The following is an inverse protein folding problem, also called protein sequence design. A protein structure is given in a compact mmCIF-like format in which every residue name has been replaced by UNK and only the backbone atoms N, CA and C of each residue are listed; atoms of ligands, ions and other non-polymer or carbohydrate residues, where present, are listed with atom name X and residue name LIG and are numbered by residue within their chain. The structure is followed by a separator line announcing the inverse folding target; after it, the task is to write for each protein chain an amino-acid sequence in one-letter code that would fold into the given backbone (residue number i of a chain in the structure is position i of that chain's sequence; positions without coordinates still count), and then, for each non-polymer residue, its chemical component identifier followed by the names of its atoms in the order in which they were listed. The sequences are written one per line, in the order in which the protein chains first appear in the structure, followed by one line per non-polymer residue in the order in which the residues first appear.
data_IF_279258485704
#
_entry.id   IF_279258485704
#
_cell.length_a   1.000
_cell.length_b   1.000
_cell.length_c   1.000
_cell.angle_alpha   90.00
_cell.angle_beta   90.00
_cell.angle_gamma   90.00
#
_symmetry.space_group_name_H-M   'P 1'
#
loop_
_entity.id
_entity.type
_entity.pdbx_description
1 polymer ?
#
# COMPACT_ATOMS: atom_id res chain seq x y z
N UNK A 1 14.59 6.39 12.21
CA UNK A 1 13.78 6.32 12.13
C UNK A 1 12.98 4.93 12.98
N UNK A 2 12.08 5.03 13.60
CA UNK A 2 11.68 4.53 14.28
C UNK A 2 10.58 3.53 13.97
N UNK A 3 10.62 1.91 13.66
CA UNK A 3 9.80 1.23 13.04
C UNK A 3 8.23 1.20 14.08
N UNK A 4 7.40 0.92 13.05
CA UNK A 4 5.68 1.34 13.90
C UNK A 4 5.76 -0.24 14.39
N UNK A 5 5.67 -0.06 15.65
CA UNK A 5 5.15 -1.56 16.68
C UNK A 5 3.39 -1.31 16.88
N UNK A 6 3.50 -2.08 16.41
CA UNK A 6 1.79 -2.97 16.77
C UNK A 6 1.00 -2.03 15.27
N UNK A 7 -0.15 -0.94 15.83
CA UNK A 7 -1.04 -0.54 14.95
C UNK A 7 -1.16 0.54 14.88
N UNK A 8 -1.31 1.98 14.35
CA UNK A 8 -1.89 3.12 14.46
C UNK A 8 -3.14 3.85 13.80
N UNK A 9 -4.35 4.10 14.71
CA UNK A 9 -5.37 5.02 13.57
C UNK A 9 -4.79 6.91 13.32
N UNK A 10 -4.86 7.09 11.96
CA UNK A 10 -4.72 8.20 11.83
C UNK A 10 -5.73 8.54 11.12
N UNK A 11 -6.08 9.90 11.12
CA UNK A 11 -7.29 10.70 10.62
C UNK A 11 -6.60 11.78 9.85
N UNK A 12 -6.69 12.07 8.46
CA UNK A 12 -6.54 12.90 7.48
C UNK A 12 -7.85 13.46 6.56
N UNK A 13 -7.44 15.03 7.14
CA UNK A 13 -8.87 15.78 6.18
C UNK A 13 -8.62 16.70 5.57
N UNK A 14 -9.01 16.66 4.17
CA UNK A 14 -8.46 17.27 3.44
C UNK A 14 -10.40 17.50 2.31
N UNK A 15 -9.98 19.18 2.29
CA UNK A 15 -11.55 19.26 1.94
C UNK A 15 -13.07 19.52 2.82
N UNK A 16 -13.80 18.31 2.65
CA UNK A 16 -15.02 17.46 2.76
C UNK A 16 -14.72 15.95 2.91
N UNK A 17 -13.59 15.52 2.88
CA UNK A 17 -13.16 13.90 2.93
C UNK A 17 -12.22 13.91 3.81
N UNK A 18 -12.83 13.23 4.69
CA UNK A 18 -12.01 12.55 5.96
C UNK A 18 -11.36 11.08 5.53
N UNK A 19 -10.05 10.60 5.64
CA UNK A 19 -9.69 9.39 5.41
C UNK A 19 -9.03 8.86 6.60
N UNK A 20 -9.76 7.51 7.25
CA UNK A 20 -9.24 7.03 8.45
C UNK A 20 -8.08 6.21 7.69
N UNK A 21 -6.91 6.17 8.19
CA UNK A 21 -5.60 5.05 7.83
C UNK A 21 -5.01 4.62 9.13
N UNK A 22 -5.30 2.88 9.05
CA UNK A 22 -4.35 2.24 9.69
C UNK A 22 -3.01 1.80 9.19
N UNK A 23 -2.35 2.01 10.15
CA UNK A 23 -0.52 2.18 9.93
C UNK A 23 -0.25 0.51 10.36
N UNK A 24 0.37 -0.21 9.80
CA UNK A 24 0.64 -1.40 10.34
C UNK A 24 1.98 -1.81 10.17
N UNK A 25 2.32 -2.31 11.12
CA UNK A 25 3.97 -2.70 11.32
C UNK A 25 4.26 -3.82 10.23
N UNK A 26 5.30 -3.66 9.61
CA UNK A 26 6.00 -4.88 8.34
C UNK A 26 6.69 -6.06 9.58
N UNK A 27 6.83 -5.93 10.39
CA UNK A 27 7.49 -7.00 11.15
C UNK A 27 6.61 -8.22 11.37
N UNK A 28 6.98 -9.50 10.92
CA UNK A 28 6.62 -10.42 10.59
C UNK A 28 5.61 -11.22 11.94
N UNK A 29 5.86 -10.74 13.10
CA UNK A 29 5.44 -10.81 14.46
C UNK A 29 3.74 -9.89 14.06
N UNK A 30 3.72 -9.22 13.41
CA UNK A 30 2.59 -8.46 13.34
C UNK A 30 1.37 -8.93 12.08
N UNK A 31 2.26 -9.61 10.82
CA UNK A 31 1.63 -10.03 9.83
C UNK A 31 -0.12 -10.74 10.21
N UNK A 32 0.08 -11.16 11.12
CA UNK A 32 -1.05 -12.32 11.46
C UNK A 32 -2.20 -11.46 11.72
N UNK A 33 -2.16 -10.15 12.08
CA UNK A 33 -3.07 -9.05 11.99
C UNK A 33 -3.71 -8.54 11.09
N UNK A 34 -2.84 -8.83 10.10
CA UNK A 34 -2.98 -7.51 8.58
C UNK A 34 -4.14 -7.70 8.69
N UNK A 35 -5.15 -9.18 7.95
CA UNK A 35 -6.19 -9.54 7.86
C UNK A 35 -7.69 -8.48 8.46
N UNK A 36 -7.46 -8.74 9.78
CA UNK A 36 -8.39 -8.21 10.90
C UNK A 36 -8.51 -6.46 10.21
N UNK A 37 -7.71 -6.09 10.28
CA UNK A 37 -7.55 -4.21 10.21
C UNK A 37 -7.79 -3.76 8.48
N UNK A 38 -7.62 -4.45 7.55
CA UNK A 38 -7.56 -4.76 6.59
C UNK A 38 -9.13 -5.04 5.88
N UNK A 39 -9.96 -5.98 6.91
CA UNK A 39 -11.05 -6.35 6.55
C UNK A 39 -12.35 -4.48 6.10
N UNK A 40 -13.16 -5.10 5.78
CA UNK A 40 -14.04 -3.80 5.22
C UNK A 40 -13.26 -2.56 5.02
N UNK A 41 -12.59 -2.10 4.81
CA UNK A 41 -11.49 -0.80 4.14
C UNK A 41 -11.51 -0.72 3.11
N UNK A 42 -11.91 0.69 2.46
CA UNK A 42 -12.06 0.97 1.18
C UNK A 42 -11.16 0.63 0.16
N UNK A 43 -9.80 0.73 0.38
CA UNK A 43 -8.75 0.64 -0.38
C UNK A 43 -7.62 -0.16 0.58
N UNK A 44 -6.89 -0.89 0.35
CA UNK A 44 -5.60 -1.41 0.80
C UNK A 44 -4.14 -0.69 0.17
N UNK A 45 -3.44 0.06 1.43
CA UNK A 45 -2.37 0.63 0.39
C UNK A 45 -1.16 -0.30 0.57
N UNK A 46 -0.46 -0.43 -0.06
CA UNK A 46 0.71 -1.40 -0.04
C UNK A 46 2.10 -0.30 0.09
N UNK A 47 3.01 -0.59 0.85
CA UNK A 47 4.13 0.43 0.65
C UNK A 47 5.38 -0.50 0.62
N UNK A 48 6.03 -0.42 -0.58
CA UNK A 48 7.29 -1.06 -0.88
C UNK A 48 8.63 -0.90 -0.65
N UNK A 49 9.39 -0.98 -0.62
CA UNK A 49 10.65 0.57 -0.61
C UNK A 49 11.27 -0.45 -1.98
N UNK A 50 11.61 1.06 -2.70
CA UNK A 50 11.34 0.28 -4.13
C UNK A 50 13.28 0.55 -4.43
N UNK A 51 14.40 0.58 -3.39
CA UNK A 51 15.40 0.59 -3.37
C UNK A 51 16.05 -0.78 -2.74
N UNK A 52 15.48 -1.41 -1.95
CA UNK A 52 15.32 -1.98 -1.01
C UNK A 52 15.27 -3.83 -1.90
N UNK A 53 15.69 -4.05 -3.25
CA UNK A 53 15.93 -5.10 -3.72
C UNK A 53 15.91 -6.42 -3.60
N UNK A 54 16.51 -6.69 -2.53
CA UNK A 54 16.35 -8.11 -1.71
C UNK A 54 15.28 -7.96 -0.62
N UNK A 55 14.43 -7.23 -0.26
CA UNK A 55 13.01 -7.33 0.39
C UNK A 55 12.29 -7.46 -0.53
N UNK A 56 12.17 -7.21 -1.89
CA UNK A 56 11.00 -7.13 -2.86
C UNK A 56 10.60 -9.02 -3.02
N UNK A 57 11.35 -9.77 -3.65
CA UNK A 57 10.69 -11.21 -2.92
C UNK A 57 9.87 -11.61 -1.83
N UNK A 58 9.98 -11.18 -0.59
CA UNK A 58 9.71 -11.29 0.65
C UNK A 58 8.16 -10.65 0.83
N UNK A 59 8.33 -9.47 0.20
CA UNK A 59 6.81 -8.35 0.06
C UNK A 59 5.97 -9.02 -1.19
N UNK A 60 6.39 -9.87 -1.82
CA UNK A 60 5.16 -10.46 -2.97
C UNK A 60 4.84 -11.14 -2.08
N UNK A 61 5.67 -12.59 -1.58
CA UNK A 61 4.81 -13.33 -1.10
C UNK A 61 3.86 -12.81 0.18
N UNK A 62 4.50 -11.82 1.05
CA UNK A 62 3.43 -11.15 2.34
C UNK A 62 1.94 -10.83 1.24
N UNK A 63 2.42 -9.82 0.47
CA UNK A 63 1.30 -9.16 -0.33
C UNK A 63 0.08 -10.42 -0.91
N UNK A 64 1.12 -11.46 -1.94
CA UNK A 64 0.21 -12.45 -2.28
C UNK A 64 -0.84 -12.86 -0.93
N UNK A 65 0.22 -13.64 0.32
CA UNK A 65 -0.44 -14.36 0.92
C UNK A 65 -1.83 -13.86 1.69
N UNK A 66 -1.56 -12.02 2.04
CA UNK A 66 -2.58 -11.38 2.29
C UNK A 66 -3.69 -11.39 1.21
N UNK A 67 -3.83 -11.58 0.18
CA UNK A 67 -4.53 -11.02 -0.71
C UNK A 67 -5.30 -12.06 -1.33
N UNK A 68 -4.40 -13.21 -0.71
CA UNK A 68 -5.28 -14.50 -0.81
C UNK A 68 -6.60 -14.67 0.38
N UNK A 69 -6.41 -14.11 1.25
CA UNK A 69 -7.89 -13.88 2.09
C UNK A 69 -9.27 -13.69 1.58
N UNK A 70 -9.80 -14.32 1.98
CA UNK A 70 -11.73 -14.42 1.24
C UNK A 70 -12.17 -12.81 1.72
N UNK A 71 -11.88 -12.39 2.93
CA UNK A 71 -12.28 -11.16 3.50
C UNK A 71 -11.77 -9.98 3.06
N UNK A 72 -11.11 -10.02 2.33
CA UNK A 72 -9.98 -9.20 1.23
C UNK A 72 -10.44 -8.75 -0.16
N UNK A 73 -11.00 -10.22 -0.48
CA UNK A 73 -11.29 -10.55 -2.28
C UNK A 73 -12.59 -8.92 -2.51
N UNK A 74 -12.15 -8.36 -3.92
CA UNK A 74 -13.03 -7.30 -4.34
C UNK A 74 -12.69 -5.58 -3.28
N UNK A 75 -11.40 -5.99 -2.55
CA UNK A 75 -11.26 -4.70 -1.97
C UNK A 75 -10.05 -3.86 -2.96
N UNK A 76 -9.84 -2.34 -3.73
CA UNK A 76 -8.87 -2.24 -4.36
C UNK A 76 -7.68 -2.24 -3.44
N UNK A 77 -6.57 -2.48 -4.90
CA UNK A 77 -4.96 -2.12 -3.81
C UNK A 77 -4.45 -1.03 -4.58
N UNK A 78 -3.61 -0.70 -4.01
CA UNK A 78 -2.70 0.25 -3.82
C UNK A 78 -1.49 0.46 -3.53
N UNK A 79 -0.78 -0.11 -4.75
CA UNK A 79 0.84 -0.37 -4.63
C UNK A 79 1.68 1.07 -4.57
N UNK A 80 2.63 1.27 -3.51
CA UNK A 80 3.53 2.08 -3.84
C UNK A 80 5.07 1.85 -3.49
N UNK A 81 5.25 2.22 -4.47
CA UNK A 81 6.94 1.96 -4.83
C UNK A 81 7.51 3.28 -4.30
N UNK A 82 8.21 3.15 -3.29
CA UNK A 82 8.10 4.11 -2.06
C UNK A 82 10.42 4.75 -2.31
N UNK A 83 10.73 5.57 -1.99
CA UNK A 83 12.53 6.01 -2.12
C UNK A 83 12.64 5.83 -3.46
N UNK A 84 11.99 6.23 -4.24
CA UNK A 84 12.68 7.11 -6.04
C UNK A 84 13.57 7.92 -5.95
N UNK A 85 14.09 8.63 -4.48
CA UNK A 85 15.01 9.60 -4.46
C UNK A 85 16.57 9.19 -4.00
N UNK A 86 16.39 7.23 -4.23
CA UNK A 86 17.41 6.52 -4.14
C UNK A 86 18.31 6.07 -5.75
N UNK A 87 19.57 5.82 -6.40
CA UNK A 87 19.44 5.75 -7.44
C UNK A 87 19.49 4.20 -7.50
N UNK A 88 19.20 3.26 -6.64
CA UNK A 88 18.95 1.75 -6.53
C UNK A 88 17.66 1.76 -6.89
N UNK A 89 16.68 2.68 -6.40
CA UNK A 89 15.15 2.36 -6.98
C UNK A 89 14.93 2.10 -8.30
N UNK A 90 13.96 0.73 -8.22
CA UNK A 90 13.11 0.01 -9.24
C UNK A 90 12.37 1.21 -10.03
N UNK A 91 12.44 0.74 -10.90
CA UNK A 91 11.56 1.21 -12.39
C UNK A 91 9.99 0.56 -12.24
N UNK A 92 9.65 1.46 -12.35
CA UNK A 92 7.53 1.40 -11.90
C UNK A 92 7.35 -0.52 -12.63
N UNK A 93 8.05 -0.79 -13.99
CA UNK A 93 7.67 -2.00 -14.75
C UNK A 93 8.42 -3.09 -13.59
N UNK A 94 9.75 -2.59 -13.08
CA UNK A 94 10.21 -3.79 -12.29
C UNK A 94 9.92 -4.13 -11.20
N UNK A 95 9.24 -3.16 -10.86
CA UNK A 95 8.40 -3.43 -9.07
C UNK A 95 6.99 -3.98 -9.22
N UNK A 96 6.50 -3.80 -10.82
CA UNK A 96 4.81 -4.26 -10.90
C UNK A 96 5.84 -5.96 -11.52
N UNK A 97 6.48 -6.03 -12.26
CA UNK A 97 6.70 -7.38 -12.61
C UNK A 97 7.01 -8.28 -11.60
N UNK A 98 7.81 -7.89 -10.70
CA UNK A 98 8.57 -8.65 -9.18
C UNK A 98 7.72 -8.96 -8.43
N UNK A 99 7.02 -7.74 -8.17
CA UNK A 99 5.15 -8.23 -7.45
C UNK A 99 4.33 -8.78 -7.70
N UNK A 100 4.94 -9.26 -9.09
CA UNK A 100 3.85 -9.84 -9.80
C UNK A 100 2.28 -9.44 -9.59
N UNK A 101 2.31 -8.01 -10.16
CA UNK A 101 0.71 -7.51 -9.68
C UNK A 101 0.18 -8.20 -10.77
N UNK A 102 0.60 -8.47 -12.09
CA UNK A 102 -0.30 -8.56 -13.23
C UNK A 102 -1.07 -9.78 -13.01
N UNK A 103 -0.89 -10.34 -12.18
CA UNK A 103 -1.73 -12.16 -12.04
C UNK A 103 -2.57 -11.58 -10.96
N UNK A 104 -2.83 -10.34 -10.09
CA UNK A 104 -4.32 -10.28 -9.82
C UNK A 104 -5.20 -9.47 -10.31
N UNK A 105 -6.31 -10.52 -10.57
CA UNK A 105 -7.23 -10.05 -11.26
C UNK A 105 -8.31 -9.67 -10.86
N UNK A 106 -8.87 -10.41 -9.72
CA UNK A 106 -10.27 -9.95 -9.15
C UNK A 106 -10.31 -8.99 -8.13
N UNK A 107 -9.69 -7.82 -8.37
CA UNK A 107 -9.58 -6.50 -7.95
C UNK A 107 -9.02 -5.43 -8.33
N UNK A 108 -9.53 -3.76 -8.74
CA UNK A 108 -8.72 -3.26 -9.22
C UNK A 108 -7.26 -2.50 -8.43
N UNK A 109 -5.95 -3.05 -9.11
CA UNK A 109 -4.86 -2.79 -8.69
C UNK A 109 -4.01 -1.56 -9.32
N UNK A 110 -3.48 -0.12 -8.82
CA UNK A 110 -2.95 1.18 -9.29
C UNK A 110 -1.27 0.77 -8.50
N UNK A 111 -0.26 1.21 -9.20
CA UNK A 111 0.44 1.29 -8.75
C UNK A 111 1.64 2.66 -9.24
N UNK A 112 1.54 3.55 -8.19
CA UNK A 112 2.79 4.56 -8.17
C UNK A 112 3.83 4.51 -8.24
N UNK A 113 5.00 5.46 -7.85
CA UNK A 113 6.11 5.43 -7.95
C UNK A 113 6.75 6.91 -7.32
N UNK A 114 6.96 6.62 -5.59
CA UNK A 114 6.70 8.39 -4.90
C UNK A 114 7.91 8.57 -3.88
N UNK A 115 8.20 9.46 -3.76
CA UNK A 115 8.93 9.75 -2.51
C UNK A 115 8.64 10.20 -1.38
N UNK A 116 8.07 9.96 -0.68
CA UNK A 116 8.04 10.43 0.94
C UNK A 116 8.57 11.46 1.68
N UNK A 117 9.78 11.28 1.25
CA UNK A 117 10.91 12.29 1.80
C UNK A 117 11.44 13.47 1.05
N UNK A 118 11.30 13.64 -0.62
CA UNK A 118 11.10 14.34 -1.74
C UNK A 118 9.44 15.26 -1.59
N UNK A 119 8.89 14.73 -1.04
CA UNK A 119 7.05 14.81 -1.65
C UNK A 119 6.68 14.90 -2.69
N UNK A 120 7.47 13.81 -3.46
CA UNK A 120 7.47 13.41 -5.01
C UNK A 120 6.04 12.62 -5.09
N UNK A 121 5.12 13.03 -6.28
CA UNK A 121 3.76 12.17 -6.10
C UNK A 121 2.99 12.03 -5.33
N UNK A 122 2.97 13.00 -4.41
CA UNK A 122 1.77 12.47 -2.86
C UNK A 122 0.85 12.79 -3.41
N UNK A 123 0.56 13.97 -4.43
CA UNK A 123 -0.56 14.41 -4.76
C UNK A 123 -1.44 13.76 -5.54
N UNK A 124 -0.75 12.78 -6.84
CA UNK A 124 -1.67 11.49 -7.71
C UNK A 124 -2.00 10.57 -6.39
N UNK A 125 -1.32 10.28 -5.49
CA UNK A 125 -1.78 8.81 -4.54
C UNK A 125 -3.21 9.69 -3.82
N UNK A 126 -2.91 10.85 -3.26
CA UNK A 126 -4.15 11.40 -2.37
C UNK A 126 -5.54 11.67 -3.47
N UNK A 127 -5.15 11.92 -4.72
CA UNK A 127 -6.14 12.43 -5.65
C UNK A 127 -7.06 10.66 -6.00
N UNK A 128 -6.03 9.71 -6.31
CA UNK A 128 -6.63 8.17 -6.20
C UNK A 128 -7.44 7.88 -5.06
N UNK A 129 -6.72 8.09 -3.76
CA UNK A 129 -7.77 7.85 -2.32
C UNK A 129 -8.93 8.27 -2.52
N UNK A 130 -9.02 9.83 -2.75
CA UNK A 130 -10.46 10.48 -2.60
C UNK A 130 -11.35 9.66 -3.54
N UNK A 131 -10.89 9.87 -4.80
CA UNK A 131 -11.63 8.83 -5.74
C UNK A 131 -12.26 7.64 -5.61
N UNK A 132 -11.59 6.79 -4.86
CA UNK A 132 -12.21 5.81 -3.89
C UNK A 132 -12.70 5.74 -2.59
N UNK A 133 -12.79 7.25 -2.43
CA UNK A 133 -13.65 7.48 -0.89
C UNK A 133 -14.90 7.19 -0.90
N UNK A 134 -15.55 6.65 -0.50
CA UNK A 134 -17.53 6.60 -0.62
C UNK A 134 -17.74 8.06 0.09
N UNK A 135 -18.76 8.50 -0.72
CA UNK A 135 -19.00 9.42 -0.59
C UNK A 135 -20.29 8.93 0.83
N UNK A 136 -20.23 9.28 2.37
CA UNK A 136 -21.22 9.11 2.50
C UNK A 136 -22.64 9.51 2.28
N UNK A 137 -22.94 8.97 1.94
CA UNK A 137 -25.14 8.94 1.80
C UNK A 137 -25.56 9.24 3.56
#
# INVERSE_FOLDING_TARGET
MIPTVGFNMRKVTKGNVTIKVWDLGGQRRFRTMWERYCRGVSVIVYVVDAADRDSVPISRSELHDLLMKPSLSGIPLLVLGNKIDKSEALSKQALVDQLGLDSITDKEVCCYMISCKDSINIDVVIDWLIKHSKTAT
#
